data_IF_482003900877
#
_entry.id   IF_482003900877
#
_cell.length_a   1.000
_cell.length_b   1.000
_cell.length_c   1.000
_cell.angle_alpha   90.00
_cell.angle_beta   90.00
_cell.angle_gamma   90.00
#
_symmetry.space_group_name_H-M   'P 1'
#
loop_
_entity.id
_entity.type
_entity.pdbx_description
1 polymer ?
#
# COMPACT_ATOMS: atom_id res chain seq x y z
N UNK A 1 -24.07 -7.12 -15.44
CA UNK A 1 -22.46 -7.58 -14.98
C UNK A 1 -23.27 -9.43 -13.72
N UNK A 2 -22.38 -10.23 -13.82
CA UNK A 2 -23.15 -10.82 -12.88
C UNK A 2 -22.08 -11.04 -11.60
N UNK A 3 -22.58 -10.79 -10.43
CA UNK A 3 -21.68 -10.80 -9.36
C UNK A 3 -21.96 -11.69 -8.59
N UNK A 4 -20.22 -12.67 -8.60
CA UNK A 4 -19.78 -13.87 -7.83
C UNK A 4 -19.81 -13.59 -6.45
N UNK A 5 -19.97 -15.17 -5.67
CA UNK A 5 -19.39 -14.77 -4.48
C UNK A 5 -20.20 -15.27 -3.43
N UNK A 6 -20.11 -14.69 -2.19
CA UNK A 6 -21.22 -14.84 -0.56
C UNK A 6 -21.37 -13.75 -0.04
N UNK A 7 -22.25 -13.26 0.32
CA UNK A 7 -22.85 -12.35 1.22
C UNK A 7 -23.90 -12.50 2.14
N UNK A 8 -23.78 -12.12 3.08
CA UNK A 8 -25.20 -12.08 4.26
C UNK A 8 -26.00 -11.15 4.14
N UNK A 9 -27.15 -11.37 4.25
CA UNK A 9 -28.42 -11.09 3.61
C UNK A 9 -27.85 -9.47 4.56
N UNK A 10 -28.04 -9.29 5.52
CA UNK A 10 -27.56 -7.91 6.55
C UNK A 10 -27.05 -6.94 5.47
N UNK A 11 -26.41 -7.61 4.74
CA UNK A 11 -25.18 -6.72 3.65
C UNK A 11 -25.65 -6.09 2.05
N UNK A 12 -26.68 -6.81 1.98
CA UNK A 12 -27.41 -7.18 0.41
C UNK A 12 -27.20 -5.65 0.09
N UNK A 13 -27.15 -4.53 0.72
CA UNK A 13 -26.81 -3.17 0.11
C UNK A 13 -25.43 -2.98 -0.34
N UNK A 14 -24.75 -3.65 0.29
CA UNK A 14 -23.04 -3.76 0.34
C UNK A 14 -23.00 -4.21 -1.18
N UNK A 15 -23.56 -5.34 -1.48
CA UNK A 15 -23.67 -5.93 -2.54
C UNK A 15 -23.95 -5.38 -3.85
N UNK A 16 -25.62 -4.42 -3.34
CA UNK A 16 -25.77 -3.80 -4.18
C UNK A 16 -24.86 -2.27 -5.12
N UNK A 17 -24.70 -2.09 -3.92
CA UNK A 17 -23.28 -1.27 -4.48
C UNK A 17 -21.98 -1.03 -5.15
N UNK A 18 -21.42 -2.76 -4.58
CA UNK A 18 -20.38 -2.98 -5.43
C UNK A 18 -20.68 -3.21 -7.18
N UNK A 19 -22.05 -3.95 -7.06
CA UNK A 19 -22.47 -4.44 -8.46
C UNK A 19 -22.72 -2.79 -9.17
N UNK A 20 -23.18 -1.57 -8.57
CA UNK A 20 -23.38 -0.80 -9.48
C UNK A 20 -22.03 0.06 -9.60
N UNK A 21 -20.97 -0.47 -9.30
CA UNK A 21 -19.61 -0.25 -9.48
C UNK A 21 -19.54 -0.58 -11.34
N UNK A 22 -19.96 -1.63 -11.75
CA UNK A 22 -20.10 -2.24 -13.03
C UNK A 22 -21.08 -1.19 -14.34
N UNK A 23 -21.91 -0.18 -13.75
CA UNK A 23 -22.39 0.69 -14.50
C UNK A 23 -21.70 1.34 -15.15
N UNK A 24 -20.40 2.08 -14.38
CA UNK A 24 -19.43 2.64 -15.65
C UNK A 24 -18.67 1.58 -16.03
N UNK A 25 -18.63 2.21 -17.91
CA UNK A 25 -18.49 1.00 -18.95
C UNK A 25 -16.90 0.75 -18.73
N UNK A 26 -16.03 1.74 -17.79
CA UNK A 26 -14.56 1.67 -17.61
C UNK A 26 -14.02 0.81 -16.47
N UNK A 27 -15.19 0.70 -15.50
CA UNK A 27 -14.74 -0.72 -14.89
C UNK A 27 -14.75 -1.89 -15.11
N UNK A 28 -13.56 -2.46 -14.75
CA UNK A 28 -12.90 -4.11 -15.58
C UNK A 28 -13.69 -5.20 -14.81
N UNK A 29 -12.65 -5.23 -13.61
CA UNK A 29 -12.98 -6.00 -12.37
C UNK A 29 -12.75 -5.89 -11.29
N UNK A 30 -12.74 -5.88 -10.56
CA UNK A 30 -12.91 -6.45 -8.60
C UNK A 30 -13.29 -7.33 -8.22
N UNK A 31 -12.96 -6.53 -6.73
CA UNK A 31 -13.54 -7.92 -5.61
C UNK A 31 -12.84 -7.37 -4.57
N UNK A 32 -14.29 -7.82 -3.49
CA UNK A 32 -14.64 -7.30 -1.97
C UNK A 32 -14.23 -8.32 -1.31
N UNK A 33 -14.08 -8.40 0.04
CA UNK A 33 -14.00 -8.83 1.21
C UNK A 33 -14.17 -8.05 2.17
N UNK A 34 -15.16 -8.80 3.01
CA UNK A 34 -15.92 -7.94 4.13
C UNK A 34 -15.64 -8.88 5.52
N UNK A 35 -14.51 -8.55 6.63
CA UNK A 35 -14.66 -9.23 7.85
C UNK A 35 -15.58 -8.66 8.88
N UNK A 36 -16.32 -8.69 9.57
CA UNK A 36 -16.57 -8.34 11.02
C UNK A 36 -16.97 -9.41 11.87
N UNK A 37 -16.21 -9.00 12.87
CA UNK A 37 -16.40 -9.53 14.06
C UNK A 37 -14.99 -11.36 14.12
N UNK A 38 -14.75 -11.06 13.15
CA UNK A 38 -14.05 -11.89 12.99
C UNK A 38 -14.09 -12.83 11.89
N UNK A 39 -15.70 -13.15 11.41
CA UNK A 39 -16.34 -13.66 10.31
C UNK A 39 -16.20 -13.02 9.19
N UNK A 40 -16.25 -13.42 8.14
CA UNK A 40 -16.58 -13.39 6.83
C UNK A 40 -18.20 -13.18 6.16
N UNK A 41 -18.57 -11.35 5.98
CA UNK A 41 -19.73 -11.43 6.29
C UNK A 41 -19.79 -10.80 4.49
N UNK A 42 -18.97 -10.70 3.38
CA UNK A 42 -19.04 -10.32 2.26
C UNK A 42 -17.74 -11.07 1.64
N UNK A 43 -17.84 -11.50 0.78
CA UNK A 43 -16.68 -12.41 -0.10
C UNK A 43 -17.00 -12.18 -1.53
N UNK A 44 -17.05 -11.42 -2.29
CA UNK A 44 -17.26 -10.83 -4.02
C UNK A 44 -16.80 -10.52 -4.80
N UNK A 45 -16.63 -10.78 -6.28
CA UNK A 45 -15.44 -10.41 -7.40
C UNK A 45 -16.67 -10.76 -8.51
N UNK A 46 -16.44 -9.63 -9.50
CA UNK A 46 -17.37 -9.66 -11.22
C UNK A 46 -15.98 -9.07 -11.67
N UNK A 47 -16.69 -9.13 -12.92
CA UNK A 47 -15.87 -8.89 -14.07
C UNK A 47 -14.80 -9.07 -15.15
N UNK A 48 -13.81 -8.57 -15.52
CA UNK A 48 -12.67 -9.05 -15.76
C UNK A 48 -11.40 -8.79 -15.87
N UNK A 49 -10.86 -9.79 -15.78
CA UNK A 49 -9.05 -10.42 -15.57
C UNK A 49 -7.93 -9.54 -16.09
N UNK A 50 -8.58 -9.93 -17.78
CA UNK A 50 -7.70 -9.70 -18.84
C UNK A 50 -7.62 -8.34 -19.33
N UNK A 51 -6.70 -7.78 -20.31
CA UNK A 51 -6.40 -6.83 -20.88
C UNK A 51 -8.40 -6.80 -22.16
N UNK A 52 -8.16 -7.52 -22.41
CA UNK A 52 -9.38 -7.34 -23.53
C UNK A 52 -10.78 -7.21 -23.61
N UNK A 53 -11.06 -8.33 -22.48
CA UNK A 53 -12.25 -8.04 -21.34
C UNK A 53 -12.76 -9.57 -21.97
N UNK A 54 -11.93 -10.78 -21.81
CA UNK A 54 -12.39 -11.89 -22.41
C UNK A 54 -11.97 -12.81 -21.47
N UNK A 55 -11.81 -13.17 -20.46
CA UNK A 55 -11.20 -13.45 -18.93
C UNK A 55 -12.08 -12.77 -17.99
N UNK A 56 -12.65 -14.06 -17.31
CA UNK A 56 -13.60 -13.11 -16.38
C UNK A 56 -12.81 -12.99 -15.17
N UNK A 57 -13.24 -12.15 -14.15
CA UNK A 57 -12.52 -12.21 -12.79
C UNK A 57 -13.02 -13.81 -12.28
N UNK A 58 -12.25 -14.33 -11.23
CA UNK A 58 -12.42 -15.42 -10.49
C UNK A 58 -11.95 -15.46 -8.92
N UNK A 59 -12.57 -16.39 -8.15
CA UNK A 59 -12.07 -16.20 -7.56
C UNK A 59 -10.57 -16.25 -6.78
N UNK A 60 -10.00 -17.06 -7.09
CA UNK A 60 -8.54 -16.83 -7.25
C UNK A 60 -7.38 -15.93 -7.45
N UNK A 61 -8.39 -14.86 -8.43
CA UNK A 61 -7.56 -13.83 -9.48
C UNK A 61 -7.17 -12.82 -8.54
N UNK A 62 -5.70 -12.62 -8.93
CA UNK A 62 -4.38 -11.64 -7.81
C UNK A 62 -4.02 -10.33 -8.76
N UNK A 63 -4.65 -9.30 -8.20
CA UNK A 63 -3.70 -8.14 -8.81
C UNK A 63 -2.39 -7.50 -7.96
N UNK A 64 -1.90 -6.26 -8.49
CA UNK A 64 -0.79 -5.40 -7.78
C UNK A 64 -1.45 -4.50 -7.18
N UNK A 65 -1.06 -4.83 -5.49
CA UNK A 65 -2.11 -3.65 -4.71
C UNK A 65 -1.06 -2.90 -4.39
N UNK A 66 -0.37 -2.69 -5.14
CA UNK A 66 0.17 -1.07 -5.13
C UNK A 66 1.08 -0.94 -3.65
N UNK A 67 0.83 0.03 -2.82
CA UNK A 67 0.94 1.14 -1.65
C UNK A 67 -0.10 -0.19 -0.54
N UNK A 68 -1.12 -1.06 -0.52
CA UNK A 68 -1.57 -1.46 0.37
C UNK A 68 -0.32 -2.47 0.96
N UNK A 69 0.74 -2.74 0.15
CA UNK A 69 2.49 -3.45 0.85
C UNK A 69 2.98 -2.99 1.75
N UNK A 70 2.95 -1.48 1.77
CA UNK A 70 3.33 -0.81 2.67
C UNK A 70 2.97 -1.14 4.04
N UNK A 71 2.03 -1.98 4.71
CA UNK A 71 1.85 -2.30 6.30
C UNK A 71 1.91 -3.65 6.29
N UNK A 72 1.99 -4.81 5.59
CA UNK A 72 2.64 -6.04 5.35
C UNK A 72 4.02 -5.57 5.52
N UNK A 73 4.52 -4.81 4.84
CA UNK A 73 6.26 -4.64 5.16
C UNK A 73 6.59 -3.79 6.72
N UNK A 74 5.58 -2.82 7.26
CA UNK A 74 5.47 -2.38 8.34
C UNK A 74 4.97 -3.06 9.52
N UNK A 75 4.30 -4.23 9.69
CA UNK A 75 3.80 -5.17 10.08
C UNK A 75 5.53 -6.16 10.49
N UNK A 76 5.96 -6.69 9.61
CA UNK A 76 7.14 -7.08 9.18
C UNK A 76 8.21 -6.65 9.96
N UNK A 77 8.44 -5.30 10.18
CA UNK A 77 9.50 -4.78 10.62
C UNK A 77 9.36 -4.54 12.13
N UNK A 78 8.24 -4.24 12.81
CA UNK A 78 7.44 -4.05 13.89
C UNK A 78 8.12 -5.51 14.63
N UNK A 79 7.59 -6.77 14.20
CA UNK A 79 7.50 -7.88 14.45
C UNK A 79 9.04 -8.03 15.00
N UNK A 80 10.23 -7.62 13.96
CA UNK A 80 11.32 -7.77 13.95
C UNK A 80 12.05 -6.67 15.31
N UNK A 81 11.12 -5.54 15.69
CA UNK A 81 11.70 -4.65 16.89
C UNK A 81 11.32 -5.86 17.84
N UNK A 82 9.96 -6.92 18.29
CA UNK A 82 9.22 -7.76 19.18
C UNK A 82 10.24 -8.17 19.63
N UNK A 83 10.97 -9.25 18.60
CA UNK A 83 11.93 -9.99 18.42
C UNK A 83 13.99 -9.26 18.88
N UNK A 84 13.51 -8.28 19.27
CA UNK A 84 14.77 -7.60 19.28
C UNK A 84 15.90 -7.27 18.38
N UNK A 85 15.18 -7.67 17.17
CA UNK A 85 16.59 -7.09 16.56
C UNK A 85 16.37 -6.29 15.29
N UNK A 86 15.50 -5.63 15.11
CA UNK A 86 15.81 -3.98 14.93
C UNK A 86 14.57 -3.36 16.59
N UNK A 87 15.12 -1.95 16.32
CA UNK A 87 14.56 -0.75 17.46
C UNK A 87 14.22 0.48 16.73
N UNK A 88 13.00 0.97 16.95
CA UNK A 88 12.41 1.84 16.41
C UNK A 88 13.46 3.06 16.72
N UNK A 89 13.60 3.03 17.29
CA UNK A 89 14.17 4.41 17.74
C UNK A 89 16.17 4.48 17.78
N UNK A 90 16.39 3.23 17.80
CA UNK A 90 17.82 2.65 17.13
C UNK A 90 17.92 3.62 15.80
N UNK A 91 19.11 4.11 15.46
CA UNK A 91 20.03 4.75 14.42
C UNK A 91 20.16 3.97 13.36
N UNK A 92 19.09 4.01 12.43
CA UNK A 92 19.43 2.87 11.15
C UNK A 92 20.68 2.20 10.74
N UNK A 93 21.71 3.51 10.86
CA UNK A 93 23.20 3.22 10.66
C UNK A 93 24.10 1.89 11.02
N UNK A 94 23.00 1.75 12.64
CA UNK A 94 23.48 0.31 13.13
C UNK A 94 23.17 -0.99 12.80
N UNK A 95 22.11 -1.36 11.98
CA UNK A 95 21.90 -1.97 11.01
C UNK A 95 22.56 -1.78 9.62
N UNK A 96 22.41 -1.24 8.80
CA UNK A 96 23.22 -0.86 7.61
C UNK A 96 23.74 0.41 7.82
N UNK A 97 25.24 0.41 8.00
CA UNK A 97 26.10 1.17 8.14
C UNK A 97 26.84 2.56 6.83
N UNK A 98 26.48 2.17 6.23
CA UNK A 98 26.56 2.79 4.61
C UNK A 98 25.46 3.68 4.49
N UNK A 99 24.32 3.64 5.35
CA UNK A 99 23.28 4.43 5.38
C UNK A 99 23.57 6.35 5.96
N UNK A 100 24.61 5.77 7.13
CA UNK A 100 25.19 7.01 7.70
C UNK A 100 25.79 7.88 6.53
N UNK A 101 25.91 8.10 5.44
CA UNK A 101 26.33 8.90 4.85
C UNK A 101 25.37 10.58 4.45
N UNK A 102 25.99 11.27 4.34
CA UNK A 102 25.17 12.45 3.74
C UNK A 102 24.37 13.07 5.46
N UNK A 103 24.91 12.81 6.22
CA UNK A 103 24.31 12.95 7.82
C UNK A 103 22.99 12.57 8.10
N UNK A 104 23.33 11.42 7.66
CA UNK A 104 21.70 10.26 8.00
C UNK A 104 22.16 9.50 9.10
N UNK A 105 22.91 9.67 9.85
CA UNK A 105 23.65 8.99 11.27
C UNK A 105 22.50 8.79 12.67
N UNK A 106 22.13 9.71 12.59
CA UNK A 106 20.58 9.58 13.30
C UNK A 106 19.67 9.11 13.00
N UNK A 107 19.19 9.28 11.68
CA UNK A 107 17.76 8.69 11.29
C UNK A 107 17.28 7.22 11.85
N UNK A 108 16.42 7.08 12.44
CA UNK A 108 15.33 6.52 13.19
C UNK A 108 14.89 5.31 12.12
N UNK A 109 14.10 4.23 12.31
CA UNK A 109 13.57 3.28 11.62
C UNK A 109 12.13 3.55 11.86
N UNK A 110 12.01 4.41 12.76
CA UNK A 110 10.26 4.87 13.35
C UNK A 110 10.22 6.26 12.14
N UNK A 111 11.30 6.94 11.75
CA UNK A 111 11.48 8.37 11.10
C UNK A 111 11.35 7.57 9.56
N UNK A 112 11.63 6.35 9.42
CA UNK A 112 11.39 5.58 8.03
C UNK A 112 10.41 5.15 7.67
N UNK A 113 9.47 4.37 8.93
CA UNK A 113 7.90 4.55 8.91
C UNK A 113 7.05 5.51 8.21
N UNK A 114 7.27 6.37 9.38
CA UNK A 114 6.13 7.83 9.31
C UNK A 114 6.34 8.60 8.06
N UNK A 115 7.38 8.09 7.22
CA UNK A 115 7.46 9.09 6.19
C UNK A 115 8.45 10.32 6.61
N UNK A 116 9.17 10.51 7.83
CA UNK A 116 9.95 11.35 8.11
C UNK A 116 11.57 11.83 7.61
N UNK A 117 12.02 10.94 7.26
CA UNK A 117 13.65 10.64 6.92
C UNK A 117 13.89 11.26 5.76
N UNK A 118 13.41 12.10 5.33
CA UNK A 118 13.62 12.63 4.30
C UNK A 118 13.76 12.05 2.86
N UNK A 119 13.75 11.35 2.74
CA UNK A 119 14.00 10.05 1.73
C UNK A 119 13.26 9.98 0.40
N UNK A 120 12.07 10.39 -0.16
CA UNK A 120 11.11 10.04 -0.56
C UNK A 120 11.44 9.91 -1.92
N UNK A 121 12.81 9.94 -2.98
CA UNK A 121 13.17 10.14 -3.72
C UNK A 121 14.46 10.56 -3.82
N UNK A 122 14.84 10.32 -5.57
CA UNK A 122 16.28 10.51 -5.78
C UNK A 122 16.84 11.57 -6.30
N UNK A 123 17.64 12.13 -5.94
CA UNK A 123 17.80 13.59 -6.84
C UNK A 123 19.12 12.92 -8.16
N UNK A 124 19.82 11.70 -7.90
CA UNK A 124 20.67 11.24 -9.28
C UNK A 124 19.90 11.12 -9.89
N UNK A 125 19.48 10.58 -11.48
CA UNK A 125 18.94 10.25 -12.39
C UNK A 125 19.21 8.86 -12.68
N UNK A 126 18.84 8.12 -12.07
CA UNK A 126 18.96 6.54 -12.80
C UNK A 126 18.33 5.72 -13.70
N UNK A 127 19.25 5.20 -14.15
CA UNK A 127 18.32 4.30 -15.63
C UNK A 127 17.52 3.44 -15.42
N UNK A 128 16.45 3.26 -16.51
CA UNK A 128 15.26 2.09 -16.25
C UNK A 128 15.55 1.07 -15.38
N UNK A 129 16.33 0.43 -16.03
CA UNK A 129 16.92 -1.43 -14.91
C UNK A 129 17.09 -1.14 -13.53
N UNK A 130 17.66 0.34 -13.10
CA UNK A 130 18.01 0.06 -11.92
C UNK A 130 16.81 0.11 -11.06
N UNK A 131 15.51 0.26 -11.59
CA UNK A 131 14.69 -0.46 -10.32
C UNK A 131 14.38 -1.62 -10.47
N UNK A 132 14.61 -2.49 -10.58
CA UNK A 132 15.23 -3.86 -10.50
C UNK A 132 16.20 -4.67 -9.80
N UNK A 133 17.22 -3.57 -9.29
CA UNK A 133 18.32 -3.99 -9.12
C UNK A 133 18.44 -3.17 -7.84
N UNK A 134 18.41 -4.52 -6.69
CA UNK A 134 18.12 -4.03 -5.13
C UNK A 134 19.31 -3.07 -4.83
N UNK A 135 20.85 -3.63 -5.06
CA UNK A 135 22.25 -3.25 -4.74
C UNK A 135 22.11 -1.81 -5.20
N UNK A 136 21.67 -1.30 -6.19
CA UNK A 136 22.25 -0.02 -6.95
C UNK A 136 21.47 1.12 -6.14
N UNK A 137 19.45 0.55 -6.17
CA UNK A 137 18.76 1.01 -5.43
C UNK A 137 19.14 1.41 -4.04
N UNK A 138 19.44 0.76 -2.95
CA UNK A 138 20.02 0.56 -1.81
C UNK A 138 21.00 1.47 -1.80
N UNK A 139 22.12 1.68 -2.34
CA UNK A 139 23.25 2.20 -2.47
C UNK A 139 23.52 3.40 -3.03
N UNK A 140 21.96 3.88 -4.20
CA UNK A 140 21.43 5.01 -4.03
C UNK A 140 20.97 5.90 -3.03
N UNK A 141 20.09 5.13 -2.41
CA UNK A 141 19.24 5.56 -1.11
C UNK A 141 20.19 5.77 0.05
N UNK A 142 21.74 5.12 -0.24
CA UNK A 142 22.44 5.25 0.93
C UNK A 142 23.26 6.52 1.39
N UNK A 143 23.16 7.00 -0.28
CA UNK A 143 24.36 8.08 -0.88
C UNK A 143 23.40 9.53 -0.61
N UNK A 144 21.66 9.25 -0.73
CA UNK A 144 20.88 10.21 -0.96
C UNK A 144 20.92 11.35 0.54
N UNK A 145 21.33 12.66 -0.14
CA UNK A 145 20.96 13.91 1.41
C UNK A 145 19.35 13.96 1.22
N UNK A 146 19.01 13.94 3.04
CA UNK A 146 17.78 14.11 2.66
C UNK A 146 17.19 15.29 2.32
N UNK A 147 15.72 15.35 1.89
CA UNK A 147 15.33 16.26 1.29
C UNK A 147 15.26 17.52 2.00
N UNK A 148 14.86 17.42 3.03
CA UNK A 148 14.70 18.32 4.79
C UNK A 148 15.02 17.47 5.88
N UNK A 149 15.85 18.52 6.81
CA UNK A 149 16.08 17.71 8.19
C UNK A 149 15.44 16.93 8.93
N UNK A 150 15.50 15.39 8.65
CA UNK A 150 14.69 14.11 9.03
C UNK A 150 14.28 14.29 10.08
N UNK A 151 12.47 14.50 10.42
CA UNK A 151 11.94 14.44 11.43
C UNK A 151 11.65 16.23 11.46
N UNK A 152 12.15 16.89 11.08
CA UNK A 152 11.12 18.45 10.96
C UNK A 152 10.02 18.07 9.71
N UNK A 153 9.75 17.41 8.77
CA UNK A 153 8.66 17.20 7.45
C UNK A 153 8.52 16.12 7.46
N UNK A 154 7.80 15.61 7.01
CA UNK A 154 7.11 14.40 6.45
C UNK A 154 6.89 14.63 4.67
N UNK A 155 7.00 13.21 4.03
CA UNK A 155 6.78 13.49 2.11
C UNK A 155 6.45 11.83 2.05
N UNK A 156 5.59 11.19 1.07
CA UNK A 156 5.61 9.96 0.94
C UNK A 156 6.25 9.75 0.10
N UNK A 157 7.14 8.62 0.92
CA UNK A 157 8.25 7.69 0.18
C UNK A 157 7.40 6.32 -1.07
N UNK A 158 7.00 7.25 -1.97
CA UNK A 158 6.14 6.40 -2.92
C UNK A 158 6.56 4.81 -2.99
N UNK A 159 7.75 4.90 -3.49
CA UNK A 159 8.33 3.79 -3.76
C UNK A 159 9.90 3.40 -2.86
N UNK A 160 10.56 4.27 -2.54
CA UNK A 160 11.48 4.49 -1.90
C UNK A 160 11.63 3.84 -0.30
N UNK A 161 10.40 3.91 0.23
CA UNK A 161 9.71 2.81 1.21
C UNK A 161 10.21 1.64 0.77
N UNK A 162 9.93 1.12 0.38
CA UNK A 162 10.52 -0.27 0.18
C UNK A 162 12.15 -1.35 0.31
N UNK A 163 12.82 -0.17 -0.65
CA UNK A 163 14.10 -0.58 -0.51
C UNK A 163 14.49 -0.17 1.15
N UNK A 164 13.74 0.71 1.57
CA UNK A 164 14.36 1.56 3.21
C UNK A 164 14.29 0.58 4.01
N UNK A 165 12.74 0.14 4.01
CA UNK A 165 12.43 -0.61 5.29
C UNK A 165 13.14 -2.19 4.33
N UNK A 166 12.87 -3.13 3.72
CA UNK A 166 13.36 -3.80 2.96
C UNK A 166 14.25 -4.09 3.19
N UNK A 167 15.91 -3.26 3.16
CA UNK A 167 16.69 -3.36 3.39
C UNK A 167 17.14 -3.71 5.09
N UNK A 168 16.83 -2.86 5.61
CA UNK A 168 16.14 -3.50 7.02
C UNK A 168 16.21 -4.71 7.57
N UNK A 169 14.59 -4.81 6.66
CA UNK A 169 14.39 -6.04 7.47
C UNK A 169 15.68 -7.57 6.56
N UNK A 170 15.99 -6.97 5.62
CA UNK A 170 16.93 -8.30 4.92
C UNK A 170 18.13 -8.41 5.59
N UNK A 171 18.75 -7.12 6.32
CA UNK A 171 20.41 -7.66 7.47
C UNK A 171 18.98 -7.78 9.00
N UNK A 172 18.12 -7.62 9.21
CA UNK A 172 17.94 -8.17 10.52
C UNK A 172 17.55 -9.61 10.42
N UNK A 173 16.61 -9.71 9.32
CA UNK A 173 16.17 -11.52 8.96
C UNK A 173 16.69 -12.47 8.48
N UNK A 174 17.65 -12.06 7.50
CA UNK A 174 18.57 -12.57 6.45
C UNK A 174 18.13 -13.44 5.29
N UNK A 175 16.50 -13.12 5.32
CA UNK A 175 15.87 -13.67 4.02
C UNK A 175 16.00 -12.11 3.13
N UNK A 176 15.29 -12.81 1.74
CA UNK A 176 14.74 -11.73 0.91
C UNK A 176 13.37 -10.87 1.70
N UNK A 177 13.43 -9.49 1.25
CA UNK A 177 12.57 -8.51 1.90
C UNK A 177 10.94 -9.25 1.87
N UNK A 178 10.84 -9.65 0.68
CA UNK A 178 9.34 -10.01 0.00
C UNK A 178 9.18 -11.87 0.82
N UNK A 179 10.00 -12.75 1.13
CA UNK A 179 10.29 -13.62 1.23
C UNK A 179 9.79 -13.70 3.24
N UNK A 180 10.78 -12.33 4.05
CA UNK A 180 10.23 -12.36 5.04
C UNK A 180 8.77 -11.68 5.05
N UNK A 181 8.48 -10.52 4.64
CA UNK A 181 7.08 -10.37 5.08
C UNK A 181 5.72 -11.97 4.61
N UNK A 182 5.86 -11.84 3.56
CA UNK A 182 5.30 -13.29 3.31
C UNK A 182 5.12 -14.63 4.05
N UNK A 183 6.24 -14.60 4.42
CA UNK A 183 6.08 -15.56 6.22
C UNK A 183 5.51 -15.32 7.04
N UNK A 184 5.96 -13.99 7.33
CA UNK A 184 5.92 -13.61 8.86
C UNK A 184 4.07 -12.76 8.97
N UNK A 185 3.72 -12.56 7.99
CA UNK A 185 2.39 -11.99 8.07
C UNK A 185 1.10 -12.99 6.70
N UNK A 186 1.44 -13.08 5.62
CA UNK A 186 0.31 -13.70 4.92
C UNK A 186 0.46 -15.52 5.46
N UNK A 187 1.58 -15.98 5.14
CA UNK A 187 1.46 -17.74 5.54
C UNK A 187 0.88 -18.12 6.86
N UNK A 188 1.40 -17.07 7.88
CA UNK A 188 0.12 -17.66 9.14
C UNK A 188 -1.18 -17.36 9.11
N UNK A 189 -1.47 -16.22 8.20
CA UNK A 189 -2.50 -16.52 8.60
C UNK A 189 -3.41 -17.24 6.85
N UNK A 190 -2.63 -17.58 6.12
CA UNK A 190 -3.38 -19.11 5.33
C UNK A 190 -3.71 -18.23 3.92
N UNK A 191 -2.81 -16.74 4.02
CA UNK A 191 -3.34 -15.62 2.76
C UNK A 191 -3.09 -15.77 1.59
N UNK A 192 -3.18 -15.09 0.20
CA UNK A 192 -2.92 -15.55 -0.70
C UNK A 192 -2.46 -14.45 -0.99
N UNK A 193 -1.13 -13.91 -1.09
CA UNK A 193 -0.66 -12.83 -0.89
C UNK A 193 0.83 -12.91 -0.98
N UNK A 194 1.73 -12.09 -2.23
CA UNK A 194 3.29 -12.73 -2.52
C UNK A 194 3.84 -11.10 -2.48
N UNK A 195 5.17 -10.84 -2.20
CA UNK A 195 6.16 -9.94 -2.72
C UNK A 195 7.29 -10.31 -3.24
N UNK A 196 7.11 -10.27 -4.85
CA UNK A 196 7.92 -11.48 -5.83
C UNK A 196 7.10 -12.74 -5.52
N UNK A 197 6.27 -12.73 -7.15
CA UNK A 197 5.46 -13.57 -7.43
C UNK A 197 6.47 -14.49 -8.33
N UNK A 198 6.18 -15.87 -8.38
CA UNK A 198 6.34 -16.69 -9.05
C UNK A 198 5.91 -16.61 -10.62
N UNK A 199 6.68 -17.38 -11.68
CA UNK A 199 6.09 -16.85 -13.02
C UNK A 199 5.11 -18.08 -13.48
N UNK A 200 4.55 -19.40 -12.58
CA UNK A 200 3.77 -20.37 -12.51
C UNK A 200 2.21 -19.61 -12.48
N UNK A 201 2.16 -18.54 -11.37
CA UNK A 201 0.98 -17.95 -10.38
C UNK A 201 1.09 -16.43 -11.79
N UNK A 202 1.62 -16.71 -12.74
CA UNK A 202 1.28 -15.44 -13.87
C UNK A 202 -0.31 -15.25 -14.43
N UNK A 203 -0.52 -16.33 -14.33
CA UNK A 203 -1.64 -16.84 -15.20
C UNK A 203 -3.14 -16.17 -14.76
N UNK A 204 -2.95 -16.08 -13.19
CA UNK A 204 -4.57 -15.58 -12.64
C UNK A 204 -4.01 -14.03 -12.01
N UNK A 205 -3.09 -13.46 -12.60
CA UNK A 205 -2.53 -12.32 -12.74
C UNK A 205 -3.45 -11.01 -13.21
N UNK A 206 -4.44 -10.22 -13.05
CA UNK A 206 -5.50 -9.31 -13.71
C UNK A 206 -4.29 -8.00 -14.20
N UNK A 207 -4.66 -8.02 -15.58
CA UNK A 207 -4.15 -6.69 -15.96
C UNK A 207 -4.17 -5.45 -15.37
N UNK A 208 -3.78 -4.29 -15.08
CA UNK A 208 -4.15 -3.13 -14.64
C UNK A 208 -4.13 -2.25 -15.39
N UNK A 209 -5.30 -1.34 -16.03
CA UNK A 209 -5.48 -0.84 -16.82
C UNK A 209 -6.00 1.23 -16.09
N UNK A 210 -5.71 1.62 -16.48
CA UNK A 210 -5.99 3.02 -16.24
C UNK A 210 -7.59 3.68 -17.09
N UNK A 211 -8.51 4.06 -15.82
CA UNK A 211 -9.50 4.87 -16.79
C UNK A 211 -9.00 5.58 -17.43
N UNK A 212 -10.14 5.94 -18.28
CA UNK A 212 -10.01 7.58 -19.32
C UNK A 212 -10.62 8.63 -18.88
N UNK A 213 -10.58 9.80 -19.29
CA UNK A 213 -11.04 10.89 -19.16
C UNK A 213 -12.03 11.63 -17.81
N UNK A 214 -11.68 10.85 -16.72
CA UNK A 214 -11.44 11.56 -15.48
C UNK A 214 -10.49 12.46 -14.97
N UNK A 215 -10.41 13.69 -14.44
CA UNK A 215 -9.54 14.18 -14.20
C UNK A 215 -8.95 13.73 -13.02
N UNK A 216 -9.41 13.10 -12.05
CA UNK A 216 -9.46 13.20 -10.97
C UNK A 216 -9.61 14.15 -9.95
N UNK A 217 -9.31 13.88 -8.41
CA UNK A 217 -9.10 14.71 -7.22
C UNK A 217 -8.03 15.93 -7.53
N UNK A 218 -8.45 16.77 -6.49
CA UNK A 218 -7.47 18.43 -6.57
C UNK A 218 -6.17 17.53 -5.80
N UNK A 219 -5.89 16.86 -5.41
CA UNK A 219 -4.35 16.34 -5.56
C UNK A 219 -3.90 15.87 -6.51
N UNK A 220 -4.44 15.07 -7.50
CA UNK A 220 -3.73 13.99 -8.28
C UNK A 220 -4.09 15.44 -9.51
N UNK A 221 -4.71 16.07 -9.60
CA UNK A 221 -4.44 17.57 -10.63
C UNK A 221 -3.26 18.28 -10.06
N UNK A 222 -2.87 18.40 -8.53
CA UNK A 222 -1.62 19.30 -8.31
C UNK A 222 -0.64 18.42 -8.56
N UNK A 223 -0.37 17.08 -8.18
CA UNK A 223 0.51 16.27 -8.90
C UNK A 223 0.75 16.28 -10.32
N UNK A 224 -0.15 16.13 -11.20
CA UNK A 224 0.07 16.16 -12.61
C UNK A 224 1.08 17.49 -12.94
N UNK A 225 0.28 18.52 -12.64
CA UNK A 225 0.84 19.48 -12.87
C UNK A 225 2.36 20.49 -12.58
N UNK A 226 2.46 19.60 -11.22
CA UNK A 226 4.14 19.35 -11.17
C UNK A 226 4.93 18.20 -11.92
N UNK A 227 4.17 17.09 -12.16
CA UNK A 227 5.03 16.37 -12.75
C UNK A 227 5.44 16.59 -13.95
N UNK A 228 4.47 17.54 -14.82
CA UNK A 228 4.25 17.76 -16.58
C UNK A 228 4.95 19.20 -16.23
N UNK A 229 5.58 20.11 -15.39
CA UNK A 229 6.37 21.28 -15.03
C UNK A 229 7.51 21.54 -14.70
N UNK A 230 7.63 20.65 -13.95
CA UNK A 230 9.06 20.59 -12.86
C UNK A 230 9.61 19.60 -12.92
N UNK A 231 10.68 19.15 -13.97
CA UNK A 231 11.03 17.88 -13.83
C UNK A 231 12.28 17.93 -12.77
N UNK A 232 12.49 18.58 -11.86
CA UNK A 232 13.14 18.64 -10.70
C UNK A 232 12.81 18.67 -9.76
N UNK A 233 11.40 18.77 -9.35
CA UNK A 233 10.50 18.92 -7.91
C UNK A 233 10.66 17.31 -7.71
N UNK A 234 10.37 17.06 -6.24
CA UNK A 234 10.46 16.02 -5.38
C UNK A 234 9.20 15.29 -6.13
N UNK A 235 8.17 15.77 -5.81
CA UNK A 235 7.01 15.00 -5.77
C UNK A 235 7.60 14.36 -7.87
N UNK A 236 7.87 14.88 -8.61
CA UNK A 236 8.12 14.59 -9.99
C UNK A 236 9.06 13.47 -10.16
N UNK A 237 10.31 13.81 -8.84
CA UNK A 237 11.28 12.60 -9.07
C UNK A 237 10.55 10.99 -7.92
N UNK A 238 10.10 11.61 -6.78
CA UNK A 238 9.37 10.44 -6.36
C UNK A 238 8.48 9.63 -7.76
N UNK A 239 8.22 9.82 -8.36
CA UNK A 239 7.16 9.42 -8.99
C UNK A 239 8.03 8.37 -10.46
N UNK A 240 8.52 9.40 -10.99
CA UNK A 240 9.13 8.82 -12.22
C UNK A 240 10.77 8.56 -12.25
N UNK A 241 11.56 8.56 -11.49
CA UNK A 241 13.36 7.79 -10.86
C UNK A 241 12.78 6.92 -9.90
N UNK A 242 13.61 5.60 -10.89
CA UNK A 242 14.21 5.36 -12.29
C UNK A 242 12.26 5.57 -12.95
N UNK A 243 12.61 5.57 -14.23
CA UNK A 243 11.97 5.87 -15.39
C UNK A 243 10.70 4.89 -15.53
N UNK A 244 11.31 3.50 -15.00
CA UNK A 244 10.46 2.44 -15.43
C UNK A 244 9.49 2.77 -14.00
N UNK A 245 9.43 3.24 -13.16
CA UNK A 245 7.65 3.40 -12.23
C UNK A 245 6.63 3.09 -12.69
N UNK A 246 6.28 4.22 -13.85
CA UNK A 246 5.13 4.93 -14.46
C UNK A 246 5.16 3.62 -15.59
N UNK A 247 5.52 2.63 -16.24
CA UNK A 247 5.45 1.46 -16.95
C UNK A 247 5.73 -0.01 -16.62
N UNK A 248 6.28 -0.47 -15.73
CA UNK A 248 6.51 -1.33 -15.34
C UNK A 248 5.47 -2.41 -14.41
N UNK A 249 4.17 -2.29 -14.03
CA UNK A 249 3.01 -2.87 -13.23
C UNK A 249 2.74 -4.56 -13.99
N UNK A 250 2.20 -4.40 -15.48
CA UNK A 250 2.22 -5.48 -16.00
C UNK A 250 3.28 -6.16 -16.69
N UNK A 251 4.31 -6.01 -16.29
CA UNK A 251 5.83 -6.44 -17.05
C UNK A 251 6.22 -7.69 -15.53
N UNK A 252 7.13 -8.47 -17.06
CA UNK A 252 7.45 -9.82 -15.72
C UNK A 252 8.23 -9.56 -15.37
N UNK A 253 9.04 -8.60 -15.19
CA UNK A 253 10.22 -8.01 -14.15
C UNK A 253 9.70 -7.37 -12.75
N UNK A 254 8.87 -6.91 -13.54
CA UNK A 254 7.89 -6.18 -11.80
C UNK A 254 7.06 -7.07 -11.09
N UNK A 255 6.23 -8.09 -11.72
CA UNK A 255 5.53 -9.42 -10.65
C UNK A 255 7.04 -9.58 -10.15
N UNK A 256 8.28 -10.27 -10.44
CA UNK A 256 9.16 -11.23 -10.38
C UNK A 256 9.97 -10.56 -8.99
N UNK A 257 10.11 -8.95 -8.78
CA UNK A 257 10.84 -8.46 -8.35
C UNK A 257 10.49 -8.46 -6.54
N UNK A 258 11.06 -8.61 -5.66
CA UNK A 258 10.84 -8.17 -4.50
C UNK A 258 10.54 -6.39 -3.96
N UNK A 259 9.53 -5.94 -3.94
CA UNK A 259 9.00 -4.46 -4.22
C UNK A 259 8.58 -3.95 -2.44
N UNK A 260 8.95 -3.99 -1.64
CA UNK A 260 8.02 -4.20 -0.38
C UNK A 260 7.17 -2.73 -0.19
N UNK A 261 7.01 -1.96 -0.96
CA UNK A 261 6.15 -0.58 -1.16
C UNK A 261 5.28 -0.50 -2.03
N UNK A 262 5.13 -1.43 -3.01
CA UNK A 262 4.62 -1.55 -4.10
C UNK A 262 4.21 -2.45 -5.68
N UNK A 263 4.76 -3.83 -4.77
CA UNK A 263 4.68 -4.54 -5.78
C UNK A 263 3.77 -6.09 -5.34
N UNK A 264 3.46 -5.91 -3.95
CA UNK A 264 2.59 -7.14 -3.60
C UNK A 264 1.21 -7.51 -4.28
N UNK A 265 1.54 -8.73 -4.67
CA UNK A 265 0.00 -9.06 -5.48
C UNK A 265 -0.25 -10.12 -4.54
N UNK A 266 -1.76 -10.02 -4.40
CA UNK A 266 -3.15 -10.29 -3.83
C UNK A 266 -4.19 -10.28 -4.22
N UNK A 267 -5.23 -10.52 -3.20
CA UNK A 267 -6.87 -10.45 -3.73
C UNK A 267 -7.71 -9.50 -2.32
N UNK A 268 -8.56 -9.54 -2.47
CA UNK A 268 -9.40 -8.60 -1.42
C UNK A 268 -9.53 -9.60 -0.15
N UNK A 269 -9.54 -10.80 -0.52
CA UNK A 269 -9.50 -11.55 1.08
C UNK A 269 -8.05 -11.28 1.94
N UNK A 270 -7.23 -11.28 1.01
CA UNK A 270 -5.84 -11.52 1.81
C UNK A 270 -5.60 -10.03 2.32
N UNK A 271 -5.86 -8.97 1.34
CA UNK A 271 -6.56 -7.19 2.78
C UNK A 271 -7.34 -8.08 3.62
N UNK A 272 -8.46 -8.13 3.70
CA UNK A 272 -9.71 -8.12 4.50
C UNK A 272 -9.06 -8.99 5.74
N UNK A 273 -8.07 -10.35 5.75
CA UNK A 273 -7.77 -11.42 6.58
C UNK A 273 -6.05 -10.64 7.24
N UNK A 274 -5.42 -9.54 6.68
CA UNK A 274 -4.32 -9.15 7.63
C UNK A 274 -4.80 -8.69 8.14
N UNK A 275 -6.09 -7.60 7.53
CA UNK A 275 -6.33 -6.58 8.42
C UNK A 275 -6.80 -7.17 10.15
N UNK A 276 -8.16 -8.06 9.65
CA UNK A 276 -8.27 -8.73 10.53
C UNK A 276 -7.40 -9.30 11.70
N UNK A 277 -6.35 -10.11 11.13
CA UNK A 277 -5.04 -10.29 12.10
C UNK A 277 -4.45 -9.48 12.56
N UNK A 278 -4.75 -8.30 12.35
CA UNK A 278 -3.86 -7.32 13.23
C UNK A 278 -5.20 -6.64 14.35
N UNK A 279 -6.98 -6.76 14.19
CA UNK A 279 -7.51 -6.48 14.78
C UNK A 279 -7.47 -7.67 16.03
N UNK A 280 -7.24 -9.00 15.77
CA UNK A 280 -7.16 -10.25 16.79
C UNK A 280 -6.05 -10.49 17.49
N UNK A 281 -5.02 -9.45 17.00
CA UNK A 281 -3.56 -9.68 17.96
C UNK A 281 -2.74 -10.69 17.17
N UNK A 282 -2.85 -11.56 16.00
CA UNK A 282 -2.50 -12.63 15.49
C UNK A 282 -0.93 -12.54 14.94
N UNK A 283 -0.88 -10.99 14.50
CA UNK A 283 -0.18 -10.40 13.69
C UNK A 283 0.91 -9.56 14.69
N UNK A 284 0.79 -8.95 15.57
CA UNK A 284 1.19 -7.72 16.46
C UNK A 284 0.71 -8.41 17.95
N UNK A 285 1.71 -8.21 18.93
CA UNK A 285 1.28 -7.70 20.15
C UNK A 285 0.64 -6.06 20.24
N UNK A 286 -0.12 -6.42 21.69
CA UNK A 286 -0.93 -4.53 21.68
C UNK A 286 -0.28 -3.71 21.64
N UNK A 287 0.84 -3.55 22.22
CA UNK A 287 1.98 -2.75 22.32
C UNK A 287 2.44 -1.85 20.91
N UNK A 288 2.54 -2.93 20.25
CA UNK A 288 3.47 -2.35 18.64
C UNK A 288 2.43 -2.34 17.72
N UNK A 289 0.84 -2.58 17.78
CA UNK A 289 -0.12 -2.47 17.17
C UNK A 289 -0.59 -1.22 17.74
N UNK A 290 -0.50 -0.37 19.07
CA UNK A 290 -0.79 0.47 19.64
C UNK A 290 0.74 1.97 18.83
N UNK A 291 1.31 1.04 18.93
CA UNK A 291 2.49 2.02 18.08
C UNK A 291 2.58 2.18 16.70
N UNK A 292 1.84 0.77 15.90
CA UNK A 292 1.35 1.20 14.18
C UNK A 292 0.52 2.34 14.22
N UNK A 293 -0.41 2.28 14.76
CA UNK A 293 -1.68 3.05 14.81
C UNK A 293 -1.49 4.48 15.24
N UNK A 294 -0.54 4.53 16.23
CA UNK A 294 -0.19 6.49 16.87
C UNK A 294 0.06 6.76 15.85
N UNK A 295 -0.60 8.39 15.83
CA UNK A 295 -0.06 9.39 15.42
C UNK A 295 1.57 10.01 15.36
N UNK A 296 2.37 9.25 13.68
CA UNK A 296 3.61 9.76 13.72
C UNK A 296 4.10 11.29 13.01
N UNK A 297 3.13 11.02 11.92
CA UNK A 297 3.01 11.91 10.89
C UNK A 297 1.44 12.70 10.68
N UNK A 298 1.49 13.99 10.65
CA UNK A 298 0.50 14.81 10.41
C UNK A 298 0.51 16.50 9.48
N UNK A 299 -0.02 16.21 8.84
CA UNK A 299 -0.49 18.05 7.76
C UNK A 299 0.19 17.82 6.08
N UNK A 300 0.76 18.86 5.87
CA UNK A 300 1.21 19.14 4.55
C UNK A 300 1.87 17.77 3.91
N UNK A 301 1.92 17.18 3.07
CA UNK A 301 2.95 15.86 2.19
C UNK A 301 3.74 17.02 1.69
N UNK A 302 5.29 16.74 1.53
CA UNK A 302 5.84 17.14 0.68
C UNK A 302 6.02 16.73 -0.69
N UNK A 303 5.43 15.24 -0.29
CA UNK A 303 5.28 14.42 -2.02
C UNK A 303 4.26 14.05 -2.65
N UNK A 304 2.87 14.14 -1.51
CA UNK A 304 1.95 13.84 -2.37
C UNK A 304 1.30 15.55 -2.42
N UNK A 305 1.54 16.11 -1.69
CA UNK A 305 0.70 17.51 -1.92
C UNK A 305 -0.41 18.17 -1.41
N UNK A 306 -0.69 17.21 -0.40
CA UNK A 306 -2.03 17.09 0.20
C UNK A 306 -1.86 16.87 1.60
N UNK A 307 -3.04 16.72 2.21
CA UNK A 307 -2.85 16.08 3.68
C UNK A 307 -2.94 15.16 3.97
N UNK A 308 -2.07 14.50 5.13
CA UNK A 308 -1.66 13.23 5.40
C UNK A 308 -1.37 13.31 6.82
N UNK A 309 -1.81 11.82 7.18
CA UNK A 309 -1.82 11.41 8.26
C UNK A 309 -0.98 9.79 8.79
N UNK A 310 -0.29 9.93 9.03
CA UNK A 310 0.02 8.46 8.66
C UNK A 310 0.77 7.65 10.44
N UNK A 311 0.39 6.52 11.03
CA UNK A 311 0.88 6.24 11.44
C UNK A 311 2.27 5.10 11.18
N UNK A 312 2.74 4.24 11.78
CA UNK A 312 4.02 3.26 11.23
C UNK A 312 3.78 2.30 9.91
N UNK A 313 4.17 2.77 9.13
CA UNK A 313 3.41 2.09 7.72
C UNK A 313 2.35 1.88 7.43
N UNK A 314 1.22 2.57 8.13
CA UNK A 314 -0.33 2.71 7.38
C UNK A 314 -0.48 4.40 7.57
N UNK A 315 -1.65 4.46 6.59
CA UNK A 315 -2.34 6.00 6.94
C UNK A 315 -3.23 5.70 8.06
N UNK A 316 -3.07 6.61 8.73
CA UNK A 316 -4.63 6.78 9.76
C UNK A 316 -5.74 7.13 8.93
N UNK A 317 -7.05 7.68 9.66
CA UNK A 317 -8.54 8.25 9.14
C UNK A 317 -8.35 9.49 9.64
N UNK A 318 -8.78 10.33 8.34
CA UNK A 318 -8.44 12.06 8.37
C UNK A 318 -10.36 12.33 7.94
N UNK A 319 -11.34 12.19 8.75
CA UNK A 319 -12.43 12.78 8.72
C UNK A 319 -12.63 14.02 8.37
N UNK A 320 -12.30 14.92 8.37
CA UNK A 320 -11.82 15.86 7.52
C UNK A 320 -11.36 16.23 6.33
N UNK A 321 -10.58 15.46 5.58
CA UNK A 321 -10.20 15.09 4.51
C UNK A 321 -11.01 14.72 3.21
N UNK A 322 -11.79 15.08 2.28
CA UNK A 322 -12.52 14.65 2.07
C UNK A 322 -12.50 12.90 0.71
N UNK A 323 -10.80 13.31 0.43
CA UNK A 323 -10.72 11.56 -0.09
C UNK A 323 -9.31 10.93 0.63
N UNK A 324 -9.76 10.97 2.17
CA UNK A 324 -8.67 10.60 3.11
C UNK A 324 -8.98 9.52 3.93
N UNK A 325 -10.64 9.76 4.56
CA UNK A 325 -11.30 8.74 5.20
C UNK A 325 -11.42 7.51 4.79
N UNK A 326 -11.50 6.80 5.92
CA UNK A 326 -12.13 5.49 5.51
C UNK A 326 -13.93 5.21 5.83
N UNK A 327 -13.68 6.34 7.07
CA UNK A 327 -15.58 6.44 6.87
C UNK A 327 -16.63 5.24 7.78
N UNK A 328 -15.93 4.74 8.65
CA UNK A 328 -16.57 3.85 9.62
C UNK A 328 -16.43 4.98 10.63
N UNK A 329 -15.07 4.36 11.65
CA UNK A 329 -14.55 5.04 13.44
C UNK A 329 -13.00 5.62 13.01
N UNK A 330 -13.05 6.62 13.90
CA UNK A 330 -12.06 7.51 13.99
C UNK A 330 -10.82 6.88 14.26
N UNK A 331 -10.56 5.66 15.01
CA UNK A 331 -9.24 5.21 14.95
C UNK A 331 -9.28 3.85 13.65
N UNK A 332 -9.84 4.11 12.21
CA UNK A 332 -9.07 3.09 10.93
C UNK A 332 -8.55 3.63 11.17
N UNK A 333 -7.72 2.37 10.35
CA UNK A 333 -6.11 2.30 10.17
C UNK A 333 -5.97 1.62 8.44
N UNK A 334 -5.44 1.98 7.52
CA UNK A 334 -4.60 1.13 6.69
C UNK A 334 -4.24 1.69 5.69
N UNK A 335 -4.18 1.29 4.38
CA UNK A 335 -3.57 2.18 3.13
C UNK A 335 -3.94 1.58 1.98
N UNK A 336 -4.45 3.10 1.49
CA UNK A 336 -4.63 3.00 -0.57
C UNK A 336 -3.68 2.33 -1.07
N UNK A 337 -3.85 1.67 -2.35
CA UNK A 337 -3.53 1.42 -3.16
C UNK A 337 -3.47 2.51 -4.53
N UNK A 338 -2.22 2.55 -5.19
CA UNK A 338 -2.90 3.47 -6.46
C UNK A 338 -3.66 3.18 -7.43
N UNK A 339 -4.38 3.88 -7.95
CA UNK A 339 -6.01 3.23 -8.45
C UNK A 339 -6.75 2.96 -8.01
N UNK A 340 -6.72 2.49 -6.27
CA UNK A 340 -8.41 2.43 -6.02
C UNK A 340 -8.24 0.89 -5.13
N UNK A 341 -7.33 0.28 -5.19
CA UNK A 341 -7.39 -0.94 -4.31
C UNK A 341 -7.08 -0.46 -2.85
N UNK A 342 -7.63 -1.26 -1.81
CA UNK A 342 -7.70 -0.36 -0.40
C UNK A 342 -7.71 -2.07 0.36
N UNK A 343 -6.72 -1.53 1.58
CA UNK A 343 -6.97 -2.89 2.85
C UNK A 343 -7.09 -1.29 4.35
N UNK A 344 -8.12 -2.02 5.03
CA UNK A 344 -8.14 -1.31 6.62
C UNK A 344 -8.41 -2.10 7.59
N UNK A 345 -8.42 -1.63 8.75
CA UNK A 345 -8.72 -2.17 9.75
C UNK A 345 -9.71 -1.09 10.26
N UNK A 346 -11.14 -1.26 11.03
CA UNK A 346 -11.75 -0.34 12.28
C UNK A 346 -11.89 -0.87 13.39
N UNK A 347 -10.83 -0.40 14.23
CA UNK A 347 -11.23 -1.41 15.81
C UNK A 347 -12.56 -0.78 16.47
N UNK A 348 -12.96 0.32 16.15
CA UNK A 348 -14.39 0.64 16.82
C UNK A 348 -15.88 -0.32 16.61
N UNK A 349 -15.52 -0.95 15.00
CA UNK A 349 -16.83 -1.98 14.64
C UNK A 349 -16.18 -2.69 14.49
N UNK A 350 -15.27 -3.16 15.08
CA UNK A 350 -14.55 -4.62 14.56
C UNK A 350 -14.38 -5.36 12.72
N UNK A 351 -14.59 -4.16 12.21
CA UNK A 351 -14.32 -4.11 10.61
C UNK A 351 -12.50 -4.55 10.15
N UNK A 352 -12.76 -5.68 9.10
CA UNK A 352 -11.70 -5.43 8.40
C UNK A 352 -11.58 -6.00 7.05
N UNK A 353 -11.60 -4.87 6.02
CA UNK A 353 -12.37 -4.19 4.82
C UNK A 353 -10.68 -4.84 3.74
N UNK A 354 -11.23 -5.40 2.44
CA UNK A 354 -10.30 -5.31 1.96
C UNK A 354 -10.97 -5.03 -0.07
N UNK A 355 -10.17 -4.29 -0.55
CA UNK A 355 -11.13 -3.76 -1.96
C UNK A 355 -10.10 -4.21 -2.97
N UNK A 356 -9.98 -4.69 -4.25
CA UNK A 356 -8.89 -4.43 -5.21
C UNK A 356 -9.69 -4.69 -6.62
N UNK A 357 -9.00 -3.78 -7.18
CA UNK A 357 -9.57 -3.10 -9.02
C UNK A 357 -8.44 -3.61 -9.71
N UNK A 358 -8.51 -3.36 -11.14
CA UNK A 358 -7.75 -3.59 -12.01
C UNK A 358 -8.17 -2.47 -12.98
N UNK A 359 -9.31 -1.72 -12.75
CA UNK A 359 -9.35 -0.20 -13.16
C UNK A 359 -8.38 0.74 -12.02
N UNK A 360 -7.35 1.53 -12.89
CA UNK A 360 -7.34 3.03 -11.87
C UNK A 360 -7.57 3.97 -12.01
N UNK A 361 -8.41 4.57 -11.25
CA UNK A 361 -8.78 6.04 -10.62
C UNK A 361 -7.63 7.01 -10.79
N UNK A 362 -8.00 8.07 -11.01
CA UNK A 362 -6.50 9.28 -10.75
C UNK A 362 -6.70 9.81 -9.54
N UNK A 363 -6.60 8.80 -8.00
CA UNK A 363 -6.99 9.42 -6.78
C UNK A 363 -5.70 9.26 -6.27
N UNK A 364 -5.15 10.17 -5.32
CA UNK A 364 -4.23 9.79 -4.14
C UNK A 364 -4.12 9.50 -3.48
N UNK A 365 -5.23 9.09 -2.41
CA UNK A 365 -5.69 8.63 -1.09
C UNK A 365 -6.98 7.78 -0.99
N UNK A 366 -8.02 7.85 -1.14
CA UNK A 366 -9.14 7.20 -0.82
C UNK A 366 -9.74 7.37 -2.22
N UNK A 367 -9.89 6.14 -3.45
CA UNK A 367 -10.83 6.50 -3.98
C UNK A 367 -12.18 6.68 -3.89
N UNK A 368 -12.93 7.21 -4.55
CA UNK A 368 -14.56 7.18 -4.34
C UNK A 368 -15.42 5.58 -4.33
N UNK A 369 -14.93 4.92 -5.05
CA UNK A 369 -15.70 3.52 -5.45
C UNK A 369 -15.63 2.55 -3.92
N UNK A 370 -13.84 3.13 -3.61
CA UNK A 370 -14.22 2.28 -1.96
C UNK A 370 -14.52 3.20 -1.23
N UNK A 371 -15.23 4.41 -1.16
CA UNK A 371 -15.33 5.53 0.22
C UNK A 371 -16.70 5.13 -0.19
N UNK A 372 -17.61 4.88 -1.28
CA UNK A 372 -18.84 4.59 -1.24
C UNK A 372 -19.03 3.30 -0.78
N UNK A 373 -18.78 2.27 -1.02
CA UNK A 373 -18.66 1.04 -0.71
C UNK A 373 -18.94 0.90 1.25
N UNK A 374 -17.74 1.66 1.95
CA UNK A 374 -17.47 1.53 2.77
C UNK A 374 -18.95 2.43 3.57
N UNK A 375 -18.76 3.61 3.17
CA UNK A 375 -20.27 4.46 3.56
C UNK A 375 -21.76 3.79 3.44
N UNK A 376 -21.85 2.54 2.41
CA UNK A 376 -23.31 1.66 2.74
C UNK A 376 -22.80 0.65 3.55
N UNK A 377 -21.57 0.07 3.74
CA UNK A 377 -21.24 -1.04 5.22
C UNK A 377 -21.34 0.19 6.54
N UNK A 378 -21.05 1.13 6.82
CA UNK A 378 -21.49 2.22 7.72
C UNK A 378 -23.05 1.75 8.64
N UNK A 379 -24.11 1.89 7.11
CA UNK A 379 -25.14 1.98 7.43
C UNK A 379 -25.89 0.43 7.80
N UNK A 380 -25.12 -0.65 7.47
CA UNK A 380 -25.27 -1.98 7.55
C UNK A 380 -25.06 -2.27 8.89
N UNK A 381 -23.72 -1.94 9.48
CA UNK A 381 -23.44 -2.31 10.95
C UNK A 381 -24.42 -1.70 12.18
#
# INVERSE_FOLDING_TARGET
MQIQGHYELKFEAVREAFAALFEDPQERGAALCIQVGGETVIDLWAGTADKDGREAWHSDTIANLFSCTKTFTAVTALQLVGEGKLALDAPVARYWPEFAQAGKDTVTLRQLLSHRAGLPALRELLPAEALYDWQTMTAALAAETPWWTPGSEHGYAAITYGWLIGELIRRADGRGPGDSIVARTARPLGLDFHVGLADDEFHRVAHIARGKGNPGDAAAQRLLQVTMREPEALSTRAFTNPPAILTSTNKPQWRRMQQPAANGHGNARSLAGFYAGLLDGSLLESELLDELTREHSLGEDRTLLTQTRFGLGCMLDQPTVANATFGLGARAFGHPGAGGSVGFADPEHDVAFGFVTNTLGPYVLMDPRAQQLVRVLGSCL
#
